data_IF_821611288353
#
_entry.id   IF_821611288353
#
_cell.length_a   1.000
_cell.length_b   1.000
_cell.length_c   1.000
_cell.angle_alpha   90.00
_cell.angle_beta   90.00
_cell.angle_gamma   90.00
#
_symmetry.space_group_name_H-M   'P 1'
#
loop_
_entity.id
_entity.type
_entity.pdbx_description
1 polymer ?
#
# COMPACT_ATOMS: atom_id res chain seq x y z
N UNK A 1 -13.77 6.00 -20.19
CA UNK A 1 -12.43 5.75 -19.88
C UNK A 1 -11.52 6.93 -19.80
N UNK A 2 -10.70 7.59 -18.88
CA UNK A 2 -9.39 7.94 -18.52
C UNK A 2 -8.13 7.46 -18.65
N UNK A 3 -7.48 7.99 -19.64
CA UNK A 3 -6.08 7.41 -19.84
C UNK A 3 -5.27 8.70 -19.39
N UNK A 4 -4.06 8.53 -18.86
CA UNK A 4 -2.95 8.91 -18.67
C UNK A 4 -1.93 8.67 -18.92
N UNK A 5 -1.04 9.09 -19.51
CA UNK A 5 0.87 8.96 -20.08
C UNK A 5 1.23 9.66 -18.65
N UNK A 6 2.81 8.96 -18.34
CA UNK A 6 3.72 9.81 -17.96
C UNK A 6 4.71 9.64 -17.87
N UNK A 7 6.40 9.75 -17.39
CA UNK A 7 7.54 9.64 -17.54
C UNK A 7 7.99 9.43 -19.40
N UNK A 8 7.64 8.12 -19.15
CA UNK A 8 8.42 7.51 -20.31
C UNK A 8 7.46 8.01 -21.92
N UNK A 9 6.41 8.29 -21.59
CA UNK A 9 5.53 9.42 -22.96
C UNK A 9 6.13 10.65 -23.07
N UNK A 10 5.93 11.52 -21.61
CA UNK A 10 6.07 13.02 -22.14
C UNK A 10 8.08 13.06 -22.05
N UNK A 11 9.16 12.29 -21.97
CA UNK A 11 10.27 12.51 -22.33
C UNK A 11 10.66 11.96 -23.67
N UNK A 12 9.49 11.08 -24.06
CA UNK A 12 9.83 10.55 -25.77
C UNK A 12 10.00 11.23 -27.06
N UNK A 13 10.99 11.55 -27.67
CA UNK A 13 10.78 12.61 -28.77
C UNK A 13 9.65 12.29 -29.84
N UNK A 14 9.16 10.58 -29.58
CA UNK A 14 7.95 10.40 -30.66
C UNK A 14 6.82 10.37 -29.95
N UNK A 15 6.85 11.11 -28.92
CA UNK A 15 5.38 10.94 -27.42
C UNK A 15 4.15 11.53 -28.02
N UNK A 16 4.03 12.39 -29.22
CA UNK A 16 3.15 13.07 -29.99
C UNK A 16 2.40 11.56 -30.92
N UNK A 17 2.77 11.24 -31.80
CA UNK A 17 2.95 10.48 -32.53
C UNK A 17 2.58 8.92 -32.19
N UNK A 18 2.80 8.57 -30.86
CA UNK A 18 2.51 7.57 -30.25
C UNK A 18 0.97 7.57 -29.74
N UNK A 19 0.74 9.13 -28.90
CA UNK A 19 -0.89 9.45 -28.40
C UNK A 19 -2.00 9.35 -29.85
N UNK A 20 -1.53 10.43 -31.09
CA UNK A 20 -2.08 10.07 -32.31
C UNK A 20 -2.49 8.38 -32.94
N UNK A 21 -1.85 7.62 -32.59
CA UNK A 21 -1.72 6.81 -33.04
C UNK A 21 -2.72 5.45 -32.05
N UNK A 22 -2.18 5.86 -30.87
CA UNK A 22 -3.65 5.42 -30.07
C UNK A 22 -4.55 5.80 -30.27
N UNK A 23 -4.85 7.31 -30.46
CA UNK A 23 -6.38 7.83 -30.65
C UNK A 23 -7.04 7.38 -31.78
N UNK A 24 -6.19 7.02 -33.15
CA UNK A 24 -6.62 6.54 -34.44
C UNK A 24 -6.97 4.82 -34.16
N UNK A 25 -6.24 3.94 -33.22
CA UNK A 25 -6.23 2.59 -33.63
C UNK A 25 -7.54 2.22 -32.28
N UNK A 26 -7.81 2.91 -31.35
CA UNK A 26 -8.42 2.91 -29.84
C UNK A 26 -9.83 3.92 -29.77
N UNK A 27 -9.88 4.99 -30.50
CA UNK A 27 -11.15 6.13 -30.30
C UNK A 27 -10.53 6.58 -28.82
N UNK A 28 -9.53 6.40 -28.04
CA UNK A 28 -9.39 6.60 -26.67
C UNK A 28 -8.40 8.13 -26.25
N UNK A 29 -8.88 8.98 -25.93
CA UNK A 29 -8.07 10.40 -25.80
C UNK A 29 -6.89 9.75 -24.32
N UNK A 30 -5.20 9.81 -24.72
CA UNK A 30 -4.49 9.86 -23.57
C UNK A 30 -4.08 10.91 -22.95
N UNK A 31 -4.47 11.69 -22.04
CA UNK A 31 -3.55 12.75 -21.47
C UNK A 31 -1.92 12.47 -20.75
N UNK A 32 -1.04 13.35 -21.33
CA UNK A 32 0.43 13.46 -20.58
C UNK A 32 0.12 14.19 -19.64
N UNK A 33 0.24 13.74 -18.45
CA UNK A 33 0.29 14.14 -16.81
C UNK A 33 1.82 14.75 -16.52
N UNK A 34 1.90 16.28 -16.51
CA UNK A 34 3.28 16.32 -15.62
C UNK A 34 3.90 15.66 -14.30
N UNK A 35 5.05 15.50 -13.71
CA UNK A 35 5.58 15.24 -12.64
C UNK A 35 4.99 15.26 -11.44
N UNK A 36 4.40 16.89 -11.34
CA UNK A 36 3.92 17.37 -10.13
C UNK A 36 2.43 16.49 -10.21
N UNK A 37 1.66 16.60 -11.11
CA UNK A 37 0.14 15.83 -11.27
C UNK A 37 0.36 14.25 -11.15
N UNK A 38 1.47 13.67 -11.44
CA UNK A 38 2.31 12.42 -11.25
C UNK A 38 1.53 11.79 -9.95
N UNK A 39 2.78 12.61 -9.06
CA UNK A 39 3.24 12.68 -7.76
C UNK A 39 1.62 13.21 -6.75
N UNK A 40 1.17 14.09 -7.19
CA UNK A 40 -0.28 14.21 -6.68
C UNK A 40 -0.99 13.10 -6.81
N UNK A 41 -1.65 12.66 -7.90
CA UNK A 41 -2.08 11.32 -7.85
C UNK A 41 -1.92 10.61 -7.54
N UNK A 42 -0.60 10.02 -7.24
CA UNK A 42 -0.26 8.87 -6.41
C UNK A 42 -0.15 9.33 -4.71
N UNK A 43 -0.24 10.03 -4.66
CA UNK A 43 -0.24 10.99 -2.98
C UNK A 43 -1.76 10.40 -2.90
N UNK A 44 -2.65 10.56 -3.71
CA UNK A 44 -3.82 10.84 -3.38
C UNK A 44 -4.73 9.24 -3.52
N UNK A 45 -3.98 8.07 -4.15
CA UNK A 45 -4.16 6.76 -4.20
C UNK A 45 -3.89 6.18 -2.80
N UNK A 46 -2.29 6.73 -2.18
CA UNK A 46 -2.07 6.41 -1.00
C UNK A 46 -3.01 6.85 0.30
N UNK A 47 -3.42 7.83 0.19
CA UNK A 47 -3.90 9.00 1.21
C UNK A 47 -5.61 8.51 1.33
N UNK A 48 -6.07 7.90 0.51
CA UNK A 48 -7.53 7.02 0.15
C UNK A 48 -7.28 5.74 1.06
N UNK A 49 -5.97 5.17 0.54
CA UNK A 49 -6.01 3.47 1.13
C UNK A 49 -5.21 2.79 2.33
N UNK A 50 -4.38 4.28 3.05
CA UNK A 50 -3.91 4.11 4.11
C UNK A 50 -4.03 5.12 5.22
N UNK A 51 -4.25 5.08 6.61
CA UNK A 51 -4.37 6.30 7.55
C UNK A 51 -2.93 6.70 7.64
N UNK A 52 -3.11 7.65 7.23
CA UNK A 52 -1.88 8.70 7.18
C UNK A 52 -1.93 9.91 8.81
N UNK A 53 -0.87 9.04 9.72
CA UNK A 53 -0.97 10.11 10.55
C UNK A 53 -0.78 11.61 10.30
N UNK A 54 -1.48 12.45 11.95
CA UNK A 54 -1.38 13.48 11.73
C UNK A 54 0.54 14.24 11.28
N UNK A 55 1.61 14.48 12.12
CA UNK A 55 2.99 14.01 11.55
C UNK A 55 2.92 13.77 9.93
N UNK A 56 3.69 14.47 9.19
CA UNK A 56 3.98 14.18 7.84
C UNK A 56 4.56 12.43 7.51
N UNK A 57 4.03 12.12 6.58
CA UNK A 57 4.07 10.73 5.59
C UNK A 57 5.11 10.73 4.32
N UNK A 58 6.57 10.25 4.10
CA UNK A 58 7.08 10.98 2.80
C UNK A 58 5.88 9.36 1.91
N UNK A 59 5.93 9.49 1.13
CA UNK A 59 5.42 8.74 -0.23
C UNK A 59 6.71 8.65 -0.87
N UNK A 60 6.89 7.64 -1.58
CA UNK A 60 8.12 7.84 -2.85
C UNK A 60 7.80 6.47 -3.59
N UNK A 61 7.10 6.65 -4.66
CA UNK A 61 6.63 5.84 -5.82
C UNK A 61 8.03 5.74 -6.52
N UNK A 62 8.49 4.51 -7.52
CA UNK A 62 9.55 4.16 -8.13
C UNK A 62 9.12 3.52 -9.81
N UNK A 63 8.88 4.39 -10.42
CA UNK A 63 8.70 3.78 -11.93
C UNK A 63 9.89 3.38 -12.36
N UNK A 64 9.35 3.30 -13.82
CA UNK A 64 10.77 3.10 -14.82
C UNK A 64 11.25 4.19 -15.33
N UNK A 65 10.78 5.28 -15.13
CA UNK A 65 11.55 6.86 -15.62
C UNK A 65 11.79 7.57 -14.62
N UNK A 66 10.84 7.54 -13.76
CA UNK A 66 10.89 8.38 -12.58
C UNK A 66 10.78 8.10 -11.11
N UNK A 67 11.06 8.92 -10.22
CA UNK A 67 10.75 8.78 -9.14
C UNK A 67 9.84 10.17 -8.62
N UNK A 68 8.59 9.59 -8.13
CA UNK A 68 8.02 10.62 -7.15
C UNK A 68 8.36 10.52 -5.61
N UNK A 69 8.57 11.23 -4.81
CA UNK A 69 9.15 11.89 -3.71
C UNK A 69 7.53 12.95 -3.29
N UNK A 70 6.53 12.45 -2.71
CA UNK A 70 5.92 13.03 -1.60
C UNK A 70 5.79 13.52 -0.48
N UNK A 71 5.68 14.58 0.19
CA UNK A 71 5.74 14.77 1.85
C UNK A 71 4.04 15.43 1.80
N UNK A 72 3.28 14.18 2.46
CA UNK A 72 2.39 15.29 3.08
C UNK A 72 1.26 14.56 4.07
N UNK A 73 0.66 15.09 4.65
CA UNK A 73 -0.55 14.35 5.97
C UNK A 73 -1.71 14.05 5.37
N UNK A 74 -2.71 13.75 6.22
CA UNK A 74 -4.28 13.63 5.99
C UNK A 74 -4.86 14.26 5.14
N UNK A 75 -4.01 15.58 4.95
CA UNK A 75 -4.93 17.01 4.51
C UNK A 75 -4.31 18.02 3.66
N UNK A 76 -2.98 17.73 4.10
CA UNK A 76 -2.16 18.82 2.80
C UNK A 76 -1.01 18.27 2.47
N UNK A 77 -0.67 18.15 1.02
CA UNK A 77 0.63 17.94 0.18
C UNK A 77 1.59 19.20 0.56
N UNK A 78 2.80 18.95 1.47
CA UNK A 78 3.48 20.20 1.57
C UNK A 78 4.64 19.99 0.41
N UNK A 79 5.09 18.93 0.11
CA UNK A 79 5.74 18.72 -1.17
C UNK A 79 5.59 17.58 -1.83
N UNK A 80 5.92 17.99 -3.41
CA UNK A 80 6.12 16.62 -4.38
C UNK A 80 6.88 17.02 -5.22
N UNK A 81 7.93 16.42 -5.70
CA UNK A 81 8.44 16.19 -6.96
C UNK A 81 8.52 14.63 -7.45
N UNK A 82 8.99 14.87 -8.67
CA UNK A 82 9.31 13.73 -9.43
C UNK A 82 10.94 13.93 -10.19
N UNK A 83 11.40 12.81 -9.71
CA UNK A 83 13.18 13.11 -10.00
C UNK A 83 13.29 12.06 -11.28
N UNK A 84 14.56 12.50 -12.19
CA UNK A 84 14.86 11.54 -13.24
C UNK A 84 15.35 10.41 -12.42
N UNK A 85 15.25 9.37 -11.35
CA UNK A 85 15.92 8.23 -10.87
C UNK A 85 14.94 6.96 -10.99
N UNK A 86 14.35 7.01 -12.18
CA UNK A 86 13.23 5.56 -12.35
C UNK A 86 14.12 4.53 -12.18
N UNK A 87 13.69 3.26 -12.38
CA UNK A 87 14.54 1.76 -11.97
C UNK A 87 15.22 1.81 -13.63
N UNK A 88 14.78 2.18 -14.40
CA UNK A 88 14.68 1.29 -16.06
C UNK A 88 15.86 2.38 -16.07
N UNK A 89 15.67 3.80 -16.09
CA UNK A 89 16.60 5.00 -16.28
C UNK A 89 18.12 4.91 -15.77
N UNK A 90 18.14 4.62 -14.13
CA UNK A 90 19.21 4.07 -13.24
C UNK A 90 19.98 2.74 -14.04
N UNK A 91 19.34 1.61 -14.04
CA UNK A 91 19.95 0.67 -15.18
C UNK A 91 20.48 0.81 -16.29
N UNK A 92 19.86 1.61 -16.86
CA UNK A 92 20.57 2.05 -18.13
C UNK A 92 21.92 2.85 -18.12
N UNK A 93 21.81 4.12 -17.43
CA UNK A 93 22.62 4.84 -17.26
C UNK A 93 23.79 4.39 -16.90
N UNK A 94 23.87 3.54 -15.16
CA UNK A 94 24.92 3.14 -14.40
C UNK A 94 24.91 1.81 -14.53
N UNK A 95 24.22 0.70 -14.29
CA UNK A 95 24.41 -0.37 -14.25
C UNK A 95 24.48 -1.72 -15.81
N UNK A 96 25.65 -1.19 -16.57
CA UNK A 96 25.39 -1.52 -17.85
C UNK A 96 25.95 -2.94 -17.72
N UNK A 97 26.56 -3.83 -16.54
CA UNK A 97 26.91 -4.73 -16.57
C UNK A 97 26.63 -5.81 -15.24
N UNK A 98 26.43 -6.95 -15.67
CA UNK A 98 25.66 -7.75 -14.50
C UNK A 98 26.66 -8.87 -13.98
N UNK A 99 27.08 -9.38 -13.07
CA UNK A 99 26.96 -8.47 -11.91
C UNK A 99 27.24 -6.93 -12.32
N UNK A 100 27.27 -6.05 -11.77
CA UNK A 100 27.86 -4.60 -11.66
C UNK A 100 29.00 -4.64 -10.89
N UNK A 101 30.23 -3.68 -11.77
CA UNK A 101 31.04 -3.29 -10.86
C UNK A 101 30.99 -2.71 -9.42
N UNK A 102 32.19 -2.75 -8.53
CA UNK A 102 32.15 -1.62 -7.68
C UNK A 102 31.91 -0.25 -8.24
N UNK A 103 32.35 0.24 -8.76
CA UNK A 103 32.55 2.12 -9.15
C UNK A 103 31.63 1.87 -9.91
N UNK A 104 30.50 1.12 -10.69
CA UNK A 104 28.98 1.32 -11.24
C UNK A 104 28.49 1.70 -9.96
N UNK A 105 28.19 0.58 -9.09
CA UNK A 105 27.71 0.98 -7.68
C UNK A 105 27.75 2.42 -6.85
N UNK A 106 28.59 2.54 -7.25
CA UNK A 106 29.21 3.57 -6.11
C UNK A 106 28.88 5.17 -7.47
N UNK A 107 28.99 5.04 -8.43
CA UNK A 107 28.33 6.18 -9.60
C UNK A 107 26.73 6.57 -9.10
N UNK A 108 26.43 5.23 -9.09
CA UNK A 108 24.99 5.04 -8.90
C UNK A 108 24.30 5.77 -7.78
N UNK A 109 24.87 5.51 -6.64
CA UNK A 109 24.83 5.56 -5.32
C UNK A 109 24.81 7.40 -5.04
N UNK A 110 26.46 7.55 -5.56
CA UNK A 110 26.39 9.31 -5.27
C UNK A 110 25.12 9.99 -6.64
N UNK A 111 24.69 9.58 -7.59
CA UNK A 111 23.89 10.26 -8.21
C UNK A 111 22.61 10.02 -7.66
N UNK A 112 21.95 8.93 -6.96
CA UNK A 112 20.99 8.89 -6.64
C UNK A 112 20.55 10.19 -5.12
N UNK A 113 21.81 9.58 -4.13
CA UNK A 113 22.11 10.39 -3.40
C UNK A 113 22.24 11.99 -3.16
N UNK A 114 22.64 12.64 -4.01
CA UNK A 114 22.45 14.03 -4.90
C UNK A 114 21.36 14.62 -4.96
N UNK A 115 20.51 13.54 -5.69
CA UNK A 115 19.04 14.00 -6.28
C UNK A 115 18.61 13.74 -5.05
N UNK A 116 17.80 12.86 -4.75
CA UNK A 116 17.24 13.00 -3.18
C UNK A 116 17.97 14.04 -1.94
N UNK A 117 18.83 14.31 -2.00
CA UNK A 117 19.50 15.31 -0.92
C UNK A 117 18.70 16.78 -1.32
N UNK A 118 18.96 17.09 -2.88
CA UNK A 118 18.49 18.05 -3.08
C UNK A 118 16.69 18.39 -2.81
N UNK A 119 15.74 17.45 -3.75
CA UNK A 119 14.52 16.84 -3.31
C UNK A 119 13.96 17.35 -2.18
N UNK A 120 14.79 16.93 -1.25
CA UNK A 120 14.58 16.60 0.26
C UNK A 120 14.63 17.82 1.17
N UNK A 121 15.68 18.55 0.56
CA UNK A 121 16.57 20.19 1.35
C UNK A 121 15.68 20.87 1.43
N UNK A 122 14.51 21.07 0.78
CA UNK A 122 13.77 22.00 0.86
C UNK A 122 12.70 22.34 1.85
N UNK A 123 12.59 20.77 2.36
CA UNK A 123 11.89 20.47 3.65
C UNK A 123 12.28 19.94 4.66
N UNK A 124 11.76 20.33 6.34
CA UNK A 124 12.21 19.94 7.25
C UNK A 124 12.16 18.27 7.28
N UNK A 125 12.96 17.21 7.46
CA UNK A 125 12.70 16.00 6.96
C UNK A 125 12.90 15.59 8.29
N UNK A 126 13.32 16.56 9.47
CA UNK A 126 13.38 15.33 10.88
C UNK A 126 11.87 15.34 11.40
N UNK A 127 10.24 16.21 10.83
CA UNK A 127 9.06 16.19 10.85
C UNK A 127 8.28 14.92 10.37
N UNK A 128 9.04 13.96 8.97
CA UNK A 128 8.59 12.82 9.05
C UNK A 128 8.59 11.63 9.83
N UNK A 129 7.43 11.39 9.90
CA UNK A 129 6.63 10.47 11.00
C UNK A 129 7.46 8.82 10.48
N UNK A 130 6.41 8.75 9.03
CA UNK A 130 7.10 7.56 8.51
C UNK A 130 6.95 7.55 6.99
N UNK A 131 7.78 6.57 6.22
CA UNK A 131 8.15 6.65 5.21
C UNK A 131 6.69 5.33 4.29
N UNK A 132 6.00 5.76 3.51
CA UNK A 132 5.75 4.89 2.39
C UNK A 132 6.23 4.58 1.35
N UNK A 133 6.18 3.33 0.75
CA UNK A 133 6.51 2.68 -0.73
C UNK A 133 5.36 2.85 -1.38
N UNK A 134 5.27 3.31 -2.60
CA UNK A 134 4.39 2.17 -3.68
C UNK A 134 4.99 1.89 -4.87
N UNK A 135 4.52 1.02 -5.72
CA UNK A 135 4.66 0.96 -7.03
C UNK A 135 5.05 -0.62 -6.92
N UNK A 136 5.22 -1.37 -8.68
CA UNK A 136 5.45 -2.43 -8.68
C UNK A 136 7.13 -2.95 -7.93
N UNK A 137 7.79 -1.83 -8.15
CA UNK A 137 8.90 -2.34 -7.59
C UNK A 137 8.94 -2.47 -5.98
N UNK A 138 8.33 -1.95 -5.38
CA UNK A 138 7.80 -1.28 -3.87
C UNK A 138 7.41 -3.08 -3.55
N UNK A 139 6.68 -3.11 -4.39
CA UNK A 139 5.62 -4.69 -3.74
C UNK A 139 6.35 -5.92 -4.42
N UNK A 140 7.20 -5.90 -5.58
CA UNK A 140 8.60 -7.08 -5.48
C UNK A 140 9.69 -7.35 -4.91
N UNK A 141 9.89 -6.60 -4.19
CA UNK A 141 11.31 -6.01 -3.44
C UNK A 141 10.75 -6.73 -1.89
N UNK A 142 9.40 -6.49 -1.60
CA UNK A 142 8.32 -7.19 -0.42
C UNK A 142 8.33 -8.23 -0.30
N UNK A 143 7.75 -9.14 -1.71
CA UNK A 143 7.46 -9.94 -2.39
C UNK A 143 8.53 -10.85 -1.63
N UNK A 144 10.23 -10.54 -2.33
CA UNK A 144 11.16 -11.02 -1.72
C UNK A 144 12.01 -11.52 -0.53
N UNK A 145 11.44 -10.05 0.31
CA UNK A 145 11.76 -10.13 1.22
C UNK A 145 11.37 -10.94 2.50
N UNK A 146 10.06 -10.65 2.27
CA UNK A 146 8.99 -11.32 2.67
C UNK A 146 8.97 -12.99 2.76
N UNK A 147 8.94 -13.46 1.49
CA UNK A 147 9.29 -15.31 1.15
C UNK A 147 10.49 -15.51 2.13
N UNK A 148 12.01 -14.62 1.58
CA UNK A 148 12.99 -15.01 2.11
C UNK A 148 13.08 -15.44 4.15
N UNK A 149 12.14 -14.48 4.84
CA UNK A 149 11.44 -14.00 6.26
C UNK A 149 11.13 -15.59 6.42
N UNK A 150 10.10 -15.86 5.44
CA UNK A 150 8.67 -16.34 6.01
C UNK A 150 8.83 -17.74 5.42
N UNK A 151 9.44 -18.12 4.09
CA UNK A 151 9.36 -19.35 3.09
C UNK A 151 8.01 -19.44 2.68
N UNK A 152 7.17 -18.13 2.66
CA UNK A 152 5.74 -18.53 2.02
C UNK A 152 5.84 -16.92 1.53
N UNK A 153 4.47 -16.92 -0.11
CA UNK A 153 4.16 -16.12 -0.58
C UNK A 153 3.67 -14.95 0.41
N UNK A 154 3.36 -13.69 0.25
CA UNK A 154 3.36 -12.68 0.62
C UNK A 154 1.65 -12.38 0.25
N UNK A 155 0.59 -12.93 1.05
CA UNK A 155 -0.68 -13.16 0.89
C UNK A 155 -1.23 -11.13 0.77
N UNK A 156 -0.64 -10.39 1.38
CA UNK A 156 -1.58 -9.29 1.69
C UNK A 156 0.11 -8.15 1.60
N UNK A 157 -0.17 -7.24 0.36
CA UNK A 157 1.14 -6.19 -0.07
C UNK A 157 0.73 -4.96 0.83
N UNK A 158 -0.52 -4.57 1.02
CA UNK A 158 -0.65 -3.29 1.98
C UNK A 158 -0.48 -3.33 3.03
N UNK A 159 0.44 -2.43 3.65
CA UNK A 159 0.93 -2.07 5.09
C UNK A 159 1.75 -3.25 5.28
N UNK A 160 2.52 -4.05 4.40
CA UNK A 160 3.46 -4.59 5.03
C UNK A 160 5.30 -3.81 5.34
N UNK A 161 5.54 -4.48 6.50
CA UNK A 161 6.74 -3.52 6.85
C UNK A 161 7.74 -4.36 6.35
N UNK A 162 8.85 -3.40 5.71
CA UNK A 162 10.10 -4.05 5.42
C UNK A 162 11.25 -2.96 5.78
N UNK A 163 12.36 -4.01 6.73
CA UNK A 163 13.23 -2.78 7.37
C UNK A 163 14.54 -2.63 6.15
N UNK A 164 15.42 -1.38 6.62
CA UNK A 164 16.30 -0.63 6.33
C UNK A 164 17.02 -1.85 6.11
N UNK A 165 17.61 -3.07 7.14
CA UNK A 165 18.30 -4.33 7.11
C UNK A 165 18.11 -5.34 5.85
N UNK A 166 17.29 -5.57 6.28
CA UNK A 166 16.39 -6.64 4.73
C UNK A 166 16.59 -6.05 3.51
N UNK A 167 16.00 -4.48 3.40
CA UNK A 167 16.61 -4.02 2.24
C UNK A 167 17.43 -4.11 1.63
N UNK A 168 19.06 -3.89 2.38
CA UNK A 168 20.28 -3.73 2.11
C UNK A 168 21.16 -5.44 1.97
N UNK A 169 20.47 -6.41 2.47
CA UNK A 169 20.60 -7.65 2.21
C UNK A 169 20.28 -8.02 0.77
N UNK A 170 19.28 -7.82 0.49
CA UNK A 170 18.81 -8.08 -0.72
C UNK A 170 19.53 -7.16 -1.42
N UNK A 171 19.84 -5.86 -1.29
CA UNK A 171 20.52 -4.82 -2.39
C UNK A 171 22.16 -5.78 -2.74
N UNK A 172 22.86 -6.36 -1.45
CA UNK A 172 23.85 -7.09 -1.78
C UNK A 172 24.08 -8.22 -2.22
N UNK A 173 22.88 -9.01 -2.33
CA UNK A 173 22.52 -10.02 -3.06
C UNK A 173 22.13 -10.02 -4.37
N UNK A 174 21.55 -8.94 -4.73
CA UNK A 174 21.05 -8.54 -6.19
C UNK A 174 22.95 -8.30 -7.08
N UNK A 175 23.24 -7.12 -5.95
CA UNK A 175 24.72 -6.89 -6.49
C UNK A 175 25.40 -7.44 -6.73
N UNK A 176 25.32 -9.09 -6.04
CA UNK A 176 26.59 -9.71 -6.40
C UNK A 176 26.29 -11.26 -7.52
N UNK A 177 24.80 -11.09 -7.64
CA UNK A 177 24.15 -11.91 -8.59
C UNK A 177 24.69 -11.89 -9.73
N UNK A 178 24.71 -13.09 -11.14
CA UNK A 178 24.12 -13.03 -12.07
C UNK A 178 23.22 -13.47 -12.41
N UNK A 179 22.51 -13.01 -14.07
CA UNK A 179 21.46 -12.91 -14.78
C UNK A 179 20.91 -14.11 -13.85
N UNK A 180 21.35 -15.13 -14.45
CA UNK A 180 20.65 -16.63 -14.18
C UNK A 180 20.58 -16.39 -12.51
N UNK A 181 21.45 -16.89 -11.71
CA UNK A 181 20.81 -16.09 -9.87
C UNK A 181 19.92 -15.17 -9.89
N UNK A 182 19.58 -14.11 -10.52
CA UNK A 182 18.71 -13.08 -10.30
C UNK A 182 17.37 -13.98 -10.59
N UNK A 183 17.05 -14.28 -11.75
CA UNK A 183 15.69 -15.39 -12.47
C UNK A 183 16.05 -16.23 -11.44
N UNK A 184 16.06 -16.72 -10.67
CA UNK A 184 16.34 -17.83 -9.92
C UNK A 184 15.68 -18.02 -8.34
N UNK A 185 16.03 -16.19 -7.99
CA UNK A 185 15.82 -15.67 -6.97
C UNK A 185 14.18 -15.97 -6.76
N UNK A 186 13.29 -16.86 -5.61
CA UNK A 186 12.14 -16.50 -5.01
C UNK A 186 11.68 -15.69 -4.88
N UNK A 187 10.46 -15.26 -5.60
CA UNK A 187 10.05 -14.45 -5.43
C UNK A 187 10.41 -12.79 -6.38
N UNK A 188 11.37 -12.69 -6.97
CA UNK A 188 11.74 -11.96 -7.68
C UNK A 188 10.73 -11.97 -9.19
N UNK A 189 10.67 -10.63 -9.62
CA UNK A 189 9.41 -10.97 -10.59
C UNK A 189 10.33 -10.86 -12.29
N UNK A 190 10.14 -11.89 -12.78
CA UNK A 190 11.29 -12.08 -14.47
C UNK A 190 11.50 -10.41 -14.38
N UNK A 191 10.03 -9.91 -15.12
CA UNK A 191 9.91 -8.25 -15.73
C UNK A 191 10.73 -7.30 -14.65
N UNK A 192 11.29 -7.49 -13.82
CA UNK A 192 12.15 -6.35 -13.01
C UNK A 192 13.50 -7.16 -12.25
N UNK A 193 13.80 -8.25 -12.93
CA UNK A 193 15.18 -9.03 -12.78
C UNK A 193 16.33 -7.99 -12.88
N UNK A 194 16.52 -6.87 -14.02
CA UNK A 194 17.35 -5.72 -14.32
C UNK A 194 17.00 -4.72 -13.23
N UNK A 195 15.71 -4.16 -13.36
CA UNK A 195 15.70 -3.11 -12.43
C UNK A 195 15.49 -2.91 -11.01
N UNK A 196 14.86 -3.67 -10.26
CA UNK A 196 15.18 -4.33 -8.92
C UNK A 196 16.29 -3.85 -8.03
N UNK A 197 17.43 -4.16 -8.39
CA UNK A 197 18.53 -3.35 -7.31
C UNK A 197 18.43 -1.82 -7.52
N UNK A 198 18.46 -1.57 -8.74
CA UNK A 198 18.78 0.19 -8.41
C UNK A 198 17.27 0.71 -7.68
N UNK A 199 16.28 0.25 -7.71
CA UNK A 199 14.85 0.68 -7.28
C UNK A 199 15.55 0.43 -5.63
N UNK A 200 15.66 -0.79 -5.30
CA UNK A 200 16.36 -0.74 -3.94
C UNK A 200 17.11 -0.37 -3.49
N UNK A 201 18.55 -0.08 -4.31
CA UNK A 201 19.37 1.14 -3.51
C UNK A 201 18.97 2.56 -3.49
N UNK A 202 17.73 2.85 -4.27
CA UNK A 202 16.85 4.29 -4.23
C UNK A 202 16.37 3.90 -2.55
N UNK A 203 15.78 3.28 -2.29
CA UNK A 203 14.85 3.09 -0.82
C UNK A 203 16.17 2.88 0.29
N UNK A 204 16.83 1.94 -0.10
CA UNK A 204 18.09 2.32 1.06
C UNK A 204 18.67 3.51 1.32
N UNK A 205 19.36 4.52 0.31
CA UNK A 205 19.81 5.46 0.48
C UNK A 205 18.81 6.62 1.08
N UNK A 206 17.19 6.79 0.75
CA UNK A 206 16.23 7.51 1.04
C UNK A 206 16.19 7.07 2.58
N UNK A 207 16.07 5.82 3.00
CA UNK A 207 15.68 5.46 4.40
C UNK A 207 17.36 5.97 5.61
N UNK A 208 18.85 5.60 4.68
CA UNK A 208 19.63 6.51 5.33
C UNK A 208 19.77 8.18 5.65
N UNK A 209 19.64 8.93 4.55
CA UNK A 209 18.86 9.91 4.56
C UNK A 209 18.08 10.80 5.44
N UNK A 210 16.98 9.53 5.44
CA UNK A 210 16.03 10.37 7.02
C UNK A 210 16.28 9.68 8.04
N UNK A 211 17.45 8.75 8.50
CA UNK A 211 17.79 7.86 9.52
C UNK A 211 16.41 6.84 9.74
N UNK A 212 15.51 6.40 9.12
CA UNK A 212 14.44 5.16 9.31
C UNK A 212 15.01 3.92 9.24
N UNK A 213 14.27 3.62 9.89
CA UNK A 213 14.94 1.66 10.04
C UNK A 213 13.69 0.74 9.47
N UNK A 214 12.65 1.47 8.82
CA UNK A 214 11.92 0.70 7.87
C UNK A 214 11.15 1.41 6.75
N UNK A 215 10.20 1.02 5.79
CA UNK A 215 9.13 1.70 5.15
C UNK A 215 7.67 0.68 4.48
N UNK A 216 6.58 1.19 5.14
CA UNK A 216 5.70 0.82 4.84
C UNK A 216 5.32 0.65 3.61
N UNK A 217 4.96 -0.40 2.66
CA UNK A 217 4.49 -0.60 1.53
C UNK A 217 2.44 -0.51 1.14
N UNK A 218 2.67 0.32 0.70
CA UNK A 218 1.03 0.45 0.04
C UNK A 218 0.87 -0.11 -1.20
N UNK A 219 0.08 -0.88 -1.88
CA UNK A 219 -0.48 -1.70 -3.09
C UNK A 219 -1.19 -0.49 -3.72
N UNK A 220 -1.66 0.51 -3.76
CA UNK A 220 -1.91 1.20 -4.22
C UNK A 220 -1.44 2.38 -4.58
N UNK A 221 -1.52 3.66 -5.90
CA UNK A 221 -0.84 4.37 -6.51
C UNK A 221 -1.79 5.35 -7.42
N UNK A 222 -1.16 5.44 -8.74
CA UNK A 222 -1.74 6.89 -9.72
C UNK A 222 -2.75 6.28 -10.30
N UNK A 223 -3.00 5.00 -10.51
CA UNK A 223 -4.28 3.96 -10.83
C UNK A 223 -5.41 4.99 -9.81
N UNK A 224 -5.26 4.24 -8.84
CA UNK A 224 -6.30 4.59 -7.44
C UNK A 224 -6.63 5.98 -7.44
N UNK A 225 -5.37 6.63 -7.75
CA UNK A 225 -5.54 8.48 -7.64
C UNK A 225 -6.55 8.80 -8.45
N UNK A 226 -6.25 8.45 -9.97
CA UNK A 226 -7.22 8.77 -10.90
C UNK A 226 -8.45 8.47 -10.57
N UNK A 227 -8.50 7.31 -10.32
CA UNK A 227 -10.26 7.10 -9.95
C UNK A 227 -10.82 8.07 -8.88
N UNK A 228 -10.16 8.55 -7.84
CA UNK A 228 -10.59 9.39 -6.60
C UNK A 228 -10.72 10.75 -6.86
N UNK A 229 -9.27 10.79 -7.83
CA UNK A 229 -9.43 12.59 -8.66
C UNK A 229 -10.73 12.42 -9.26
N UNK A 230 -11.35 11.44 -10.11
CA UNK A 230 -12.77 11.23 -11.12
C UNK A 230 -13.29 11.54 -10.17
N UNK A 231 -13.72 10.93 -9.33
CA UNK A 231 -14.48 11.05 -8.36
C UNK A 231 -15.13 12.62 -8.03
N UNK A 232 -14.00 13.08 -7.09
CA UNK A 232 -13.80 14.46 -6.48
C UNK A 232 -14.15 15.18 -7.53
N UNK A 233 -13.85 15.56 -9.18
CA UNK A 233 -13.85 16.45 -10.31
C UNK A 233 -15.98 16.22 -10.06
N UNK A 234 -16.22 14.82 -10.11
CA UNK A 234 -17.52 14.54 -10.44
C UNK A 234 -18.40 14.37 -9.54
N UNK A 235 -18.25 15.70 -8.72
CA UNK A 235 -18.65 14.91 -6.75
C UNK A 235 -20.54 15.23 -6.74
N UNK A 236 -21.15 16.56 -7.02
CA UNK A 236 -22.62 16.27 -7.09
C UNK A 236 -23.77 14.89 -6.32
N UNK A 237 -22.98 13.96 -7.12
CA UNK A 237 -23.41 12.93 -7.03
C UNK A 237 -23.45 12.01 -5.60
N UNK A 238 -22.04 11.79 -5.18
CA UNK A 238 -21.54 11.37 -4.00
C UNK A 238 -21.24 11.75 -2.83
N UNK A 239 -22.24 13.01 -2.17
CA UNK A 239 -21.94 13.19 -0.78
C UNK A 239 -21.81 12.50 0.47
N UNK A 240 -22.87 11.11 0.34
CA UNK A 240 -23.09 10.60 1.54
C UNK A 240 -21.46 10.01 1.77
N UNK A 241 -20.11 9.62 0.97
CA UNK A 241 -19.18 9.65 1.95
C UNK A 241 -18.20 10.01 2.36
N UNK A 242 -18.44 11.65 1.83
CA UNK A 242 -17.60 12.50 2.42
C UNK A 242 -18.01 12.73 4.03
N UNK A 243 -18.67 12.40 4.99
CA UNK A 243 -18.91 12.57 6.12
C UNK A 243 -17.84 11.75 7.09
N UNK A 244 -16.82 10.35 6.68
CA UNK A 244 -15.97 9.80 7.36
C UNK A 244 -14.88 9.68 7.12
N UNK A 245 -14.50 10.95 8.04
CA UNK A 245 -12.95 10.88 7.52
C UNK A 245 -11.64 9.86 7.87
N UNK A 246 -11.98 8.69 8.16
CA UNK A 246 -11.54 7.84 8.70
C UNK A 246 -11.44 6.73 7.62
N UNK A 247 -10.05 6.50 6.70
CA UNK A 247 -10.40 5.24 5.66
C UNK A 247 -10.53 4.01 6.43
N UNK A 248 -10.36 3.57 7.05
CA UNK A 248 -10.28 1.76 8.10
C UNK A 248 -12.18 1.86 8.11
N UNK A 249 -12.69 2.99 8.54
CA UNK A 249 -14.29 2.68 8.93
C UNK A 249 -14.92 3.22 7.50
N UNK A 250 -14.53 3.58 6.81
CA UNK A 250 -14.50 3.72 5.64
C UNK A 250 -15.02 2.96 4.73
N UNK A 251 -13.88 2.16 4.52
CA UNK A 251 -14.01 0.83 3.80
C UNK A 251 -14.46 -0.44 4.47
N UNK A 252 -15.08 -0.26 5.88
CA UNK A 252 -15.69 -1.39 6.25
C UNK A 252 -17.03 -1.31 6.48
N UNK A 253 -17.85 0.34 6.28
CA UNK A 253 -18.82 0.63 5.66
C UNK A 253 -19.31 0.23 4.10
N UNK A 254 -18.97 0.35 3.48
CA UNK A 254 -18.24 0.22 1.97
C UNK A 254 -18.56 -1.33 1.95
N UNK A 255 -18.20 -1.96 2.05
CA UNK A 255 -18.24 -3.41 2.51
C UNK A 255 -19.93 -3.85 3.36
N UNK A 256 -20.00 -2.97 4.10
CA UNK A 256 -21.34 -3.26 4.67
C UNK A 256 -22.17 -3.05 3.50
N UNK A 257 -22.43 -2.37 2.98
CA UNK A 257 -22.93 -1.83 2.01
C UNK A 257 -23.30 -2.51 0.48
N UNK A 258 -22.08 -3.11 0.26
CA UNK A 258 -22.08 -3.92 -1.21
C UNK A 258 -22.34 -5.36 -0.78
N UNK A 259 -22.54 -5.77 0.93
CA UNK A 259 -22.89 -6.48 1.04
C UNK A 259 -24.77 -6.76 1.61
N UNK A 260 -25.24 -5.49 0.98
CA UNK A 260 -26.80 -4.70 1.45
C UNK A 260 -27.17 -5.33 2.87
N UNK A 261 -26.19 -4.99 3.89
CA UNK A 261 -26.46 -5.10 5.61
C UNK A 261 -27.29 -3.86 5.72
N UNK A 262 -28.46 -3.21 6.19
CA UNK A 262 -28.86 -2.49 6.83
C UNK A 262 -27.99 -1.84 7.60
N UNK A 263 -27.14 -0.20 7.46
CA UNK A 263 -26.34 0.50 8.03
C UNK A 263 -26.71 0.89 9.26
N UNK A 264 -27.96 1.15 9.39
CA UNK A 264 -28.86 1.38 10.87
C UNK A 264 -28.34 0.23 11.78
N UNK A 265 -29.10 -0.87 11.15
CA UNK A 265 -28.83 -1.88 12.30
C UNK A 265 -27.24 -2.56 12.67
N UNK A 266 -26.17 -2.09 11.65
CA UNK A 266 -25.13 -2.60 11.94
C UNK A 266 -24.49 -1.17 12.80
N UNK A 267 -24.88 -0.03 12.88
CA UNK A 267 -24.18 1.21 13.31
C UNK A 267 -24.64 1.00 14.60
N UNK A 268 -25.88 0.43 15.16
CA UNK A 268 -26.90 -0.13 16.47
C UNK A 268 -26.25 -0.71 17.19
N UNK A 269 -25.70 -2.40 16.51
CA UNK A 269 -25.43 -3.24 17.44
C UNK A 269 -23.95 -3.25 17.48
N UNK A 270 -22.86 -2.03 16.88
CA UNK A 270 -21.57 -1.47 17.02
C UNK A 270 -21.66 -0.79 18.24
N UNK A 271 -22.53 0.19 18.16
CA UNK A 271 -22.81 1.40 19.46
C UNK A 271 -23.39 0.39 20.58
N UNK A 272 -23.58 -1.08 20.82
CA UNK A 272 -23.97 -1.53 21.72
C UNK A 272 -22.94 -2.16 22.06
N UNK A 273 -21.98 -3.13 21.32
CA UNK A 273 -20.91 -3.78 21.35
C UNK A 273 -19.73 -2.23 22.51
N UNK A 274 -19.64 -1.29 21.61
CA UNK A 274 -18.50 -0.24 22.10
C UNK A 274 -19.09 0.30 23.49
N UNK A 275 -20.52 0.29 23.78
CA UNK A 275 -20.88 0.76 25.24
C UNK A 275 -20.58 -0.66 26.28
N UNK A 276 -20.80 -1.70 25.93
CA UNK A 276 -20.39 -3.03 26.79
C UNK A 276 -18.50 -3.03 26.90
N UNK A 277 -18.24 -2.69 25.95
CA UNK A 277 -16.57 -3.20 26.08
C UNK A 277 -15.96 -1.76 26.91
N UNK A 278 -16.40 -0.49 26.90
CA UNK A 278 -15.83 0.58 27.52
C UNK A 278 -16.25 0.69 29.13
N UNK A 279 -17.74 -0.08 29.69
CA UNK A 279 -17.97 0.25 30.58
C UNK A 279 -17.15 -1.52 30.65
N UNK A 280 -16.72 -2.08 30.59
CA UNK A 280 -16.09 -3.71 31.12
C UNK A 280 -14.50 -3.50 30.88
N UNK A 281 -13.88 -2.29 30.82
CA UNK A 281 -12.16 -2.32 30.72
C UNK A 281 -11.63 -2.04 31.73
N UNK A 282 -12.13 -2.16 32.90
CA UNK A 282 -11.51 -2.95 34.22
C UNK A 282 -11.25 -4.24 34.35
N UNK A 283 -12.31 -5.03 33.30
CA UNK A 283 -12.35 -6.61 33.15
C UNK A 283 -11.01 -7.13 32.33
N UNK A 284 -11.18 -6.50 31.46
CA UNK A 284 -9.99 -7.23 29.84
C UNK A 284 -8.88 -6.62 30.00
N UNK A 285 -8.81 -5.09 29.99
CA UNK A 285 -7.42 -4.30 30.10
C UNK A 285 -7.05 -4.22 28.40
N UNK A 286 -8.06 -3.99 27.75
CA UNK A 286 -7.55 -4.19 26.00
C UNK A 286 -8.23 -2.72 26.28
N UNK A 287 -6.85 -2.01 24.98
CA UNK A 287 -6.68 -0.45 24.28
C UNK A 287 -7.88 0.05 23.50
N UNK A 288 -7.68 0.81 22.90
CA UNK A 288 -8.44 1.64 21.43
C UNK A 288 -8.66 0.70 20.49
N UNK A 289 -6.97 0.05 20.21
CA UNK A 289 -7.42 -0.82 18.71
C UNK A 289 -8.08 -2.38 19.06
N UNK A 290 -8.31 -2.28 20.17
CA UNK A 290 -9.14 -3.62 20.43
C UNK A 290 -10.63 -3.13 20.37
N UNK A 291 -10.84 -2.25 20.85
CA UNK A 291 -12.35 -1.64 20.50
C UNK A 291 -12.53 -1.01 19.17
N UNK A 292 -11.23 -0.78 18.68
CA UNK A 292 -11.69 -0.15 17.03
C UNK A 292 -11.67 -1.70 15.98
N UNK A 293 -10.99 -2.85 16.26
CA UNK A 293 -11.24 -4.11 15.87
C UNK A 293 -12.86 -4.35 15.96
N UNK A 294 -13.17 -4.62 17.61
CA UNK A 294 -14.95 -4.65 18.44
C UNK A 294 -15.67 -4.08 17.17
N UNK A 295 -15.56 -2.69 17.14
CA UNK A 295 -16.94 -1.82 15.82
C UNK A 295 -16.70 -2.38 14.56
N UNK A 296 -15.20 -2.57 14.22
CA UNK A 296 -15.56 -3.35 12.97
C UNK A 296 -15.94 -4.54 12.36
N UNK A 297 -16.02 -5.19 13.32
CA UNK A 297 -16.22 -6.78 13.48
C UNK A 297 -17.98 -6.76 14.09
N UNK A 298 -18.52 -5.71 14.56
CA UNK A 298 -20.00 -5.31 14.71
C UNK A 298 -20.39 -4.90 13.55
N UNK A 299 -19.63 -4.28 13.02
CA UNK A 299 -20.41 -3.51 11.72
C UNK A 299 -20.37 -4.78 10.55
N UNK A 300 -19.76 -5.50 10.44
CA UNK A 300 -19.48 -6.94 9.75
C UNK A 300 -20.53 -8.15 9.60
N UNK A 301 -20.97 -8.35 11.26
CA UNK A 301 -21.20 -9.55 11.76
C UNK A 301 -22.13 -10.21 10.80
N UNK A 302 -23.37 -9.06 10.31
CA UNK A 302 -24.08 -10.24 9.28
C UNK A 302 -23.95 -10.29 7.70
N UNK A 303 -23.08 -9.49 7.41
CA UNK A 303 -22.96 -9.52 5.63
C UNK A 303 -22.76 -11.06 5.20
N UNK A 304 -22.56 -11.92 6.06
CA UNK A 304 -22.66 -13.51 5.41
C UNK A 304 -24.57 -13.70 5.00
N UNK A 305 -25.45 -12.52 5.42
CA UNK A 305 -26.68 -12.81 4.95
C UNK A 305 -26.85 -12.75 3.21
N UNK A 306 -25.56 -12.19 2.75
CA UNK A 306 -25.70 -12.47 1.04
C UNK A 306 -25.81 -13.49 0.77
N UNK A 307 -24.91 -14.24 1.16
CA UNK A 307 -24.89 -15.81 0.66
C UNK A 307 -26.06 -16.51 1.23
N UNK A 308 -26.22 -17.00 2.32
CA UNK A 308 -27.44 -17.00 2.75
C UNK A 308 -27.75 -17.18 4.51
N UNK A 309 -28.66 -16.69 5.15
CA UNK A 309 -28.92 -17.10 6.10
C UNK A 309 -28.68 -18.73 7.51
N UNK A 310 -28.74 -19.35 6.66
CA UNK A 310 -28.18 -20.11 7.06
C UNK A 310 -26.49 -20.45 7.62
N UNK A 311 -26.01 -20.36 8.66
CA UNK A 311 -24.71 -20.25 8.90
C UNK A 311 -24.24 -18.83 8.40
N UNK A 312 -24.61 -18.34 8.34
CA UNK A 312 -23.90 -16.50 7.76
C UNK A 312 -22.95 -15.87 8.77
N UNK A 313 -23.04 -16.37 9.98
CA UNK A 313 -21.39 -16.29 10.37
C UNK A 313 -20.50 -16.63 9.90
N UNK A 314 -20.22 -17.71 9.14
CA UNK A 314 -19.26 -18.43 8.41
C UNK A 314 -18.92 -17.96 6.99
N UNK A 315 -19.94 -17.46 6.76
CA UNK A 315 -19.73 -16.79 5.31
C UNK A 315 -19.55 -15.43 5.43
N UNK A 316 -20.18 -14.52 6.96
CA UNK A 316 -19.21 -13.57 6.99
C UNK A 316 -17.47 -13.48 7.64
N UNK A 317 -16.84 -14.04 7.71
CA UNK A 317 -15.64 -14.53 8.38
C UNK A 317 -15.33 -14.69 6.58
N UNK A 318 -15.34 -15.62 5.79
CA UNK A 318 -15.04 -16.01 4.08
C UNK A 318 -15.13 -14.63 3.46
N UNK A 319 -16.44 -13.95 3.43
CA UNK A 319 -16.27 -12.74 2.98
C UNK A 319 -15.21 -11.41 3.52
N UNK A 320 -15.51 -11.21 4.65
CA UNK A 320 -14.02 -10.65 5.50
C UNK A 320 -12.98 -10.75 5.21
N UNK A 321 -12.34 -11.97 4.91
CA UNK A 321 -11.32 -12.41 4.75
C UNK A 321 -10.63 -12.51 3.74
N UNK A 322 -11.41 -12.57 2.14
CA UNK A 322 -11.40 -12.97 1.07
C UNK A 322 -11.66 -11.13 0.35
N UNK A 323 -12.26 -10.26 0.81
CA UNK A 323 -12.69 -8.76 0.66
C UNK A 323 -11.38 -7.99 0.88
N UNK A 324 -10.93 -7.13 -0.15
CA UNK A 324 -10.06 -6.16 -0.53
C UNK A 324 -10.14 -4.67 0.53
N UNK A 325 -9.35 -5.38 1.88
CA UNK A 325 -9.84 -3.78 2.85
C UNK A 325 -8.43 -2.90 2.98
N UNK A 326 -8.67 -1.50 2.29
CA UNK A 326 -7.64 -1.16 2.36
C UNK A 326 -7.51 -0.08 3.99
N UNK A 327 -6.38 -0.07 4.55
CA UNK A 327 -5.87 0.27 5.75
C UNK A 327 -5.98 -1.01 6.78
N UNK A 328 -5.82 -1.95 6.72
CA UNK A 328 -6.02 -3.30 7.33
C UNK A 328 -4.61 -4.03 6.80
N UNK A 329 -4.09 -4.45 7.79
CA UNK A 329 -3.37 -5.83 7.63
C UNK A 329 -3.63 -7.10 7.53
N UNK A 330 -3.14 -7.85 7.21
CA UNK A 330 -3.57 -9.00 6.71
C UNK A 330 -4.28 -9.78 8.49
N UNK A 331 -3.19 -9.67 9.25
CA UNK A 331 -3.53 -10.10 10.73
C UNK A 331 -5.02 -9.19 11.68
N UNK A 332 -5.00 -7.88 11.40
CA UNK A 332 -5.63 -7.18 11.23
C UNK A 332 -7.10 -7.47 10.56
N UNK A 333 -7.29 -7.81 9.55
CA UNK A 333 -8.31 -8.78 8.78
C UNK A 333 -8.82 -9.72 9.29
N UNK A 334 -7.69 -11.09 9.75
CA UNK A 334 -7.76 -12.44 10.51
C UNK A 334 -8.81 -11.96 11.64
N UNK A 335 -8.47 -11.12 12.21
CA UNK A 335 -8.55 -10.84 13.59
C UNK A 335 -10.31 -10.49 13.53
N UNK A 336 -10.73 -9.61 12.80
CA UNK A 336 -11.97 -8.93 12.72
C UNK A 336 -12.83 -9.94 11.72
N UNK A 337 -12.63 -10.96 10.97
CA UNK A 337 -12.68 -12.05 10.12
C UNK A 337 -13.94 -13.12 11.85
N UNK A 338 -12.76 -13.62 12.28
CA UNK A 338 -12.93 -14.49 13.77
C UNK A 338 -13.45 -13.60 14.41
N UNK A 339 -13.75 -12.28 14.48
CA UNK A 339 -14.65 -11.91 15.75
C UNK A 339 -16.31 -11.67 15.11
N UNK A 340 -15.89 -11.41 13.94
CA UNK A 340 -17.35 -11.43 13.33
C UNK A 340 -17.81 -12.61 13.36
N UNK A 341 -17.44 -13.77 12.97
CA UNK A 341 -17.69 -15.57 13.18
C UNK A 341 -18.07 -16.33 14.24
N UNK A 342 -17.51 -15.44 15.46
CA UNK A 342 -17.97 -16.38 16.56
C UNK A 342 -18.92 -14.92 17.32
N UNK A 343 -19.62 -14.45 16.71
CA UNK A 343 -20.94 -13.26 17.07
C UNK A 343 -22.18 -14.22 17.76
N UNK A 344 -22.10 -15.53 17.43
CA UNK A 344 -23.10 -16.50 17.77
C UNK A 344 -22.81 -17.82 17.65
N UNK A 345 -23.50 -18.48 18.35
CA UNK A 345 -23.41 -19.92 18.63
C UNK A 345 -22.45 -20.78 19.50
N UNK A 346 -21.24 -20.49 18.97
CA UNK A 346 -20.32 -20.91 20.11
C UNK A 346 -18.71 -19.79 20.41
N UNK A 347 -18.36 -20.49 21.25
CA UNK A 347 -17.33 -19.18 21.27
C UNK A 347 -15.46 -20.08 20.49
N UNK A 348 -14.78 -19.63 20.10
CA UNK A 348 -13.70 -20.27 19.50
C UNK A 348 -12.98 -21.45 20.51
N UNK A 349 -12.29 -22.33 19.75
CA UNK A 349 -11.65 -22.87 20.39
C UNK A 349 -10.81 -23.65 19.84
N UNK A 350 -9.45 -24.28 20.46
CA UNK A 350 -8.08 -25.06 19.96
C UNK A 350 -8.72 -26.10 18.92
N UNK A 351 -10.10 -26.51 18.57
CA UNK A 351 -10.35 -27.02 17.58
C UNK A 351 -10.72 -26.62 16.17
N UNK A 352 -10.62 -24.89 16.44
CA UNK A 352 -10.77 -24.13 15.23
C UNK A 352 -9.82 -23.95 14.64
N UNK A 353 -9.45 -24.35 13.50
CA UNK A 353 -8.07 -23.72 12.43
C UNK A 353 -7.90 -22.34 12.39
N UNK A 354 -9.37 -21.84 11.93
CA UNK A 354 -8.62 -20.28 11.75
C UNK A 354 -8.89 -19.63 12.77
N UNK A 355 -9.27 -19.85 14.25
CA UNK A 355 -8.50 -19.30 15.94
C UNK A 355 -7.31 -19.38 16.14
N UNK A 356 -6.98 -20.69 15.59
CA UNK A 356 -5.53 -21.05 15.94
C UNK A 356 -4.66 -20.70 14.82
N UNK A 357 -4.76 -20.40 13.65
CA UNK A 357 -4.02 -19.62 13.25
C UNK A 357 -3.49 -18.40 13.53
N UNK A 358 -4.38 -17.49 14.57
CA UNK A 358 -3.96 -16.47 15.21
C UNK A 358 -2.15 -16.29 15.84
N UNK A 359 -1.89 -15.08 15.89
CA UNK A 359 -1.33 -14.97 16.91
C UNK A 359 -1.52 -15.34 18.35
N UNK A 360 -0.83 -15.99 19.07
CA UNK A 360 -1.25 -16.11 20.76
C UNK A 360 -1.96 -15.54 21.48
N UNK A 361 -1.56 -13.88 21.05
CA UNK A 361 -1.44 -12.45 21.64
C UNK A 361 -3.02 -12.38 21.76
N UNK A 362 -3.53 -12.64 19.92
CA UNK A 362 -4.70 -12.31 19.70
C UNK A 362 -5.75 -13.35 19.86
N UNK A 363 -5.55 -14.42 20.26
CA UNK A 363 -5.98 -15.58 20.98
C UNK A 363 -7.07 -15.33 22.14
N UNK A 364 -6.89 -13.96 22.93
CA UNK A 364 -7.52 -13.94 24.33
C UNK A 364 -8.86 -13.19 24.31
#
# INVERSE_FOLDING_TARGET
IEGVATSAVREARNGGEFLDHVAQQTGLTVRVITGAEEARLIFLGVQNSVALPEPPTLVIDIGGGSVEVIVGNRETIYQARSLKLGAIRLKDLYLTKTPPSKAMLHELEEAVTSQLKQALGTYKTKRVEQIIATSGMAGNLAEVIYLQRTGRPLQQLNLTKISAKEIAAVEKRLADATLKTRLAMPGLDPKRVDTLLPATMVFRILLDLLRKDELTICDKAIREGIIYDFIQRHHEGIQAERDIPDVRKRNILALARRCHVSETHALHVAGLALRLFDQTTSLHGFGQREREWLEFAAILHDIGYLINSRQHHKHAYYLIKNSDLSGFTAEEIDLVANVSRYHRRSVPTRKHSEFTALPEGNQR
#
